data_IF_280997794628
#
_entry.id   IF_280997794628
#
_cell.length_a   1.000
_cell.length_b   1.000
_cell.length_c   1.000
_cell.angle_alpha   90.00
_cell.angle_beta   90.00
_cell.angle_gamma   90.00
#
_symmetry.space_group_name_H-M   'P 1'
#
loop_
_entity.id
_entity.type
_entity.pdbx_description
1 polymer ?
#
# COMPACT_ATOMS: atom_id res chain seq x y z
N UNK A 1 -53.37 -0.95 3.47
CA UNK A 1 -53.74 0.09 4.45
C UNK A 1 -51.87 0.79 4.71
N UNK A 2 -50.99 0.54 3.79
CA UNK A 2 -49.32 0.60 4.12
C UNK A 2 -48.71 0.94 2.86
N UNK A 3 -48.92 1.89 2.24
CA UNK A 3 -47.88 3.11 1.15
C UNK A 3 -47.35 4.72 2.02
N UNK A 4 -48.33 4.91 3.06
CA UNK A 4 -48.41 6.63 3.29
C UNK A 4 -47.49 6.14 4.84
N UNK A 5 -47.53 4.96 5.52
CA UNK A 5 -46.46 4.87 6.71
C UNK A 5 -44.80 4.26 6.54
N UNK A 6 -45.34 4.19 5.04
CA UNK A 6 -43.48 4.23 4.48
C UNK A 6 -42.49 4.82 3.95
N UNK A 7 -43.75 5.96 3.84
CA UNK A 7 -43.08 7.34 3.13
C UNK A 7 -42.90 8.36 3.86
N UNK A 8 -43.39 8.34 5.83
CA UNK A 8 -43.13 8.87 6.60
C UNK A 8 -41.71 8.40 7.79
N UNK A 9 -41.55 7.33 7.77
CA UNK A 9 -40.41 6.44 8.21
C UNK A 9 -38.91 6.97 6.89
N UNK A 10 -39.00 7.04 6.15
CA UNK A 10 -38.08 7.37 5.31
C UNK A 10 -37.81 9.04 5.09
N UNK A 11 -38.84 9.54 5.25
CA UNK A 11 -38.65 11.32 5.62
C UNK A 11 -38.20 11.64 7.30
N UNK A 12 -38.17 10.73 8.23
CA UNK A 12 -37.77 10.71 9.53
C UNK A 12 -36.34 10.56 9.25
N UNK A 13 -36.05 9.20 9.17
CA UNK A 13 -34.25 8.81 9.26
C UNK A 13 -33.54 10.22 8.45
N UNK A 14 -33.88 10.51 7.27
CA UNK A 14 -33.27 12.14 6.55
C UNK A 14 -32.99 12.73 7.23
N UNK A 15 -33.99 13.37 8.70
CA UNK A 15 -33.75 14.56 8.94
C UNK A 15 -32.73 13.99 10.24
N UNK A 16 -32.53 12.95 10.75
CA UNK A 16 -32.13 12.74 11.77
C UNK A 16 -30.23 12.70 11.56
N UNK A 17 -30.06 12.87 10.45
CA UNK A 17 -28.45 13.01 9.68
C UNK A 17 -28.15 14.33 9.70
N UNK A 18 -29.31 15.20 9.45
CA UNK A 18 -28.67 17.18 10.12
C UNK A 18 -28.59 17.75 11.31
N UNK A 19 -28.93 16.58 12.48
CA UNK A 19 -28.34 17.53 13.39
C UNK A 19 -27.10 16.80 14.41
N UNK A 20 -26.00 16.83 13.76
CA UNK A 20 -24.75 16.80 14.87
C UNK A 20 -24.58 18.07 15.19
N UNK A 21 -24.48 18.87 16.29
CA UNK A 21 -23.81 19.80 16.96
C UNK A 21 -22.27 19.92 15.99
N UNK A 22 -21.93 21.19 15.81
CA UNK A 22 -20.44 21.17 15.79
C UNK A 22 -19.74 21.07 16.92
N UNK A 23 -18.78 19.91 16.73
CA UNK A 23 -17.96 19.98 17.81
C UNK A 23 -16.92 21.17 18.34
N UNK A 24 -17.54 22.04 19.12
CA UNK A 24 -16.24 23.19 19.29
C UNK A 24 -16.01 23.23 20.68
N UNK A 25 -15.82 22.24 21.95
CA UNK A 25 -14.63 22.10 22.69
C UNK A 25 -13.37 21.62 22.30
N UNK A 26 -13.17 21.00 21.48
CA UNK A 26 -11.53 21.40 20.79
C UNK A 26 -11.14 22.72 20.75
N UNK A 27 -11.42 23.50 20.22
CA UNK A 27 -11.08 24.66 20.22
C UNK A 27 -10.75 25.80 21.78
N UNK A 28 -11.36 24.93 22.68
CA UNK A 28 -10.89 25.22 23.95
C UNK A 28 -9.93 25.21 24.89
N UNK A 29 -9.13 23.65 24.03
CA UNK A 29 -8.35 23.35 24.68
C UNK A 29 -7.11 24.41 23.99
N UNK A 30 -6.08 24.20 25.48
CA UNK A 30 -5.01 25.29 25.36
C UNK A 30 -4.15 24.38 23.76
N UNK A 31 -3.22 25.37 23.68
CA UNK A 31 -2.85 24.79 21.81
C UNK A 31 -1.64 23.56 22.47
N UNK A 32 -1.08 23.68 23.57
CA UNK A 32 0.19 22.57 24.12
C UNK A 32 -1.18 20.89 23.87
N UNK A 33 -2.27 20.81 24.65
CA UNK A 33 -2.97 19.95 24.30
C UNK A 33 -3.68 19.46 23.17
N UNK A 34 -4.12 20.55 21.91
CA UNK A 34 -4.50 20.06 20.45
C UNK A 34 -3.18 20.19 20.22
N UNK A 35 -2.13 20.55 20.08
CA UNK A 35 -0.85 19.81 19.07
C UNK A 35 -0.24 18.25 19.91
N UNK A 36 -0.47 18.07 21.02
CA UNK A 36 -0.59 16.66 21.41
C UNK A 36 -1.53 15.76 20.81
N UNK A 37 -2.41 15.93 20.77
CA UNK A 37 -3.53 15.27 20.07
C UNK A 37 -3.44 15.30 18.79
N UNK A 38 -2.67 15.99 17.82
CA UNK A 38 -2.69 15.92 16.58
C UNK A 38 -1.26 15.37 16.18
N UNK A 39 -0.47 15.35 17.17
CA UNK A 39 0.78 14.69 17.08
C UNK A 39 0.26 12.81 16.99
N UNK A 40 -0.61 12.47 18.60
CA UNK A 40 -0.90 11.28 18.73
C UNK A 40 -2.61 10.92 17.76
N UNK A 41 -2.50 11.66 17.22
CA UNK A 41 -3.84 10.70 16.02
C UNK A 41 -2.78 11.18 14.24
N UNK A 42 -1.37 11.41 13.94
CA UNK A 42 -0.48 11.18 13.25
C UNK A 42 -0.41 9.46 12.46
N UNK A 43 -0.54 9.43 11.27
CA UNK A 43 -0.64 8.18 10.55
C UNK A 43 0.43 7.25 11.41
N UNK A 44 0.33 5.82 11.92
CA UNK A 44 1.09 5.10 12.28
C UNK A 44 1.81 4.33 11.50
N UNK A 45 2.47 3.12 11.85
CA UNK A 45 3.23 2.68 10.32
C UNK A 45 2.32 1.97 9.34
N UNK A 46 2.13 1.80 8.39
CA UNK A 46 1.42 1.73 7.10
C UNK A 46 2.31 1.47 6.07
N UNK A 47 1.24 1.00 5.62
CA UNK A 47 2.07 0.78 3.90
C UNK A 47 1.51 1.88 2.92
N UNK A 48 2.27 2.49 1.94
CA UNK A 48 1.62 3.06 1.46
C UNK A 48 1.97 2.48 -0.03
N UNK A 49 1.17 2.33 -1.09
CA UNK A 49 0.53 2.45 -2.14
C UNK A 49 0.80 3.46 -3.10
N UNK A 50 2.55 3.00 -4.16
CA UNK A 50 2.82 4.33 -5.14
C UNK A 50 2.82 3.38 -6.25
N UNK A 51 2.28 4.36 -7.26
CA UNK A 51 1.86 3.69 -8.39
C UNK A 51 1.98 4.47 -9.54
N UNK A 52 2.39 4.17 -10.06
CA UNK A 52 3.69 4.71 -11.73
C UNK A 52 2.52 4.43 -12.86
N UNK A 53 2.26 5.88 -13.53
CA UNK A 53 2.07 5.67 -15.03
C UNK A 53 3.14 5.60 -15.75
N UNK A 54 3.52 4.66 -16.46
CA UNK A 54 4.58 4.69 -17.60
C UNK A 54 4.29 5.85 -18.67
N UNK A 55 3.23 5.85 -18.99
CA UNK A 55 3.27 6.72 -20.75
C UNK A 55 3.02 8.17 -19.88
N UNK A 56 2.42 8.63 -18.83
CA UNK A 56 2.21 10.02 -18.39
C UNK A 56 3.74 9.86 -17.26
N UNK A 57 4.38 9.38 -17.05
CA UNK A 57 6.03 9.18 -16.09
C UNK A 57 5.19 9.77 -14.90
N UNK A 58 3.85 9.34 -14.25
CA UNK A 58 3.45 10.36 -12.81
C UNK A 58 3.45 9.03 -11.62
N UNK A 59 3.51 9.89 -10.60
CA UNK A 59 3.24 9.02 -9.41
C UNK A 59 1.88 9.40 -8.88
N UNK A 60 0.93 8.07 -8.38
CA UNK A 60 0.03 8.54 -7.21
C UNK A 60 -0.35 7.69 -6.22
N UNK A 61 -1.14 7.74 -5.53
CA UNK A 61 -1.31 6.34 -4.46
C UNK A 61 -3.11 6.09 -4.28
N UNK A 62 -3.30 5.08 -4.13
CA UNK A 62 -4.86 4.74 -3.80
C UNK A 62 -5.27 4.96 -2.66
N UNK A 63 -4.31 5.30 -1.35
CA UNK A 63 -4.12 5.14 -0.02
C UNK A 63 -5.37 6.28 0.26
N UNK A 64 -5.98 6.41 1.35
CA UNK A 64 -6.89 6.82 1.95
C UNK A 64 -6.02 8.11 2.26
N UNK A 65 -6.75 9.20 1.78
CA UNK A 65 -5.81 10.92 2.80
C UNK A 65 -6.02 10.73 4.27
N UNK A 66 -5.26 10.31 5.06
CA UNK A 66 -4.83 10.92 6.26
C UNK A 66 -6.37 11.98 7.04
N UNK A 67 -6.91 11.45 7.74
CA UNK A 67 -7.73 12.55 8.57
C UNK A 67 -7.04 13.92 8.42
N UNK A 68 -5.69 14.10 9.35
CA UNK A 68 -5.55 15.03 9.33
C UNK A 68 -5.16 16.26 8.38
N UNK A 69 -4.94 15.86 7.60
CA UNK A 69 -4.68 16.84 5.59
C UNK A 69 -6.26 17.40 5.20
N UNK A 70 -7.16 16.89 6.61
CA UNK A 70 -8.87 17.27 5.96
C UNK A 70 -9.45 17.97 6.98
N UNK A 71 -8.83 17.92 8.23
CA UNK A 71 -9.82 18.48 9.42
C UNK A 71 -9.86 19.85 9.41
N UNK A 72 -8.42 20.24 9.83
CA UNK A 72 -8.21 21.85 9.72
C UNK A 72 -7.03 22.30 9.95
N UNK A 73 -6.76 23.30 9.38
CA UNK A 73 -5.50 23.68 9.02
C UNK A 73 -4.59 23.65 10.08
N UNK A 74 -4.43 23.13 11.35
CA UNK A 74 -3.61 23.20 12.35
C UNK A 74 -3.61 21.99 12.03
N UNK A 75 -4.26 20.77 12.16
CA UNK A 75 -3.73 19.67 11.94
C UNK A 75 -3.35 19.33 10.70
N UNK A 76 -3.23 20.00 9.80
CA UNK A 76 -2.56 19.46 8.54
C UNK A 76 -1.35 20.44 8.66
N UNK A 77 -1.05 21.64 9.14
CA UNK A 77 0.33 22.00 9.40
C UNK A 77 1.47 21.15 9.66
N UNK A 78 0.96 20.29 11.17
CA UNK A 78 1.18 19.13 12.13
C UNK A 78 1.50 17.90 10.97
N UNK A 79 0.96 17.70 10.39
CA UNK A 79 0.71 16.51 9.37
C UNK A 79 1.76 16.80 8.56
N UNK A 80 2.14 17.99 7.83
CA UNK A 80 3.10 17.96 6.52
C UNK A 80 4.45 18.39 7.36
N UNK A 81 4.48 18.74 8.51
CA UNK A 81 5.99 18.43 9.26
C UNK A 81 6.50 17.39 8.80
N UNK A 82 5.75 16.08 9.00
CA UNK A 82 6.37 15.06 8.79
C UNK A 82 6.12 14.09 7.81
N UNK A 83 5.12 14.28 7.29
CA UNK A 83 5.02 13.52 5.72
C UNK A 83 4.56 14.38 4.70
N UNK A 84 5.96 15.02 3.71
CA UNK A 84 6.12 15.60 3.21
C UNK A 84 5.36 15.10 1.31
N UNK A 85 5.28 16.00 0.57
CA UNK A 85 5.37 15.50 -0.66
C UNK A 85 6.28 14.41 -1.05
N UNK A 86 6.48 13.38 -1.96
CA UNK A 86 7.09 12.79 -2.30
C UNK A 86 6.93 12.18 -4.17
N UNK A 87 8.08 11.32 -4.59
CA UNK A 87 8.02 10.76 -6.07
C UNK A 87 7.35 12.04 -7.10
N UNK A 88 8.29 13.36 -6.98
CA UNK A 88 8.07 14.02 -8.26
C UNK A 88 8.90 13.47 -9.60
N UNK A 89 8.72 13.64 -10.71
CA UNK A 89 9.22 13.62 -11.97
C UNK A 89 9.58 14.60 -12.48
N UNK A 90 9.87 14.45 -13.76
CA UNK A 90 10.12 15.50 -14.56
C UNK A 90 9.02 15.96 -15.36
N UNK A 91 8.23 16.77 -14.65
CA UNK A 91 7.06 17.57 -15.85
C UNK A 91 5.79 17.12 -14.79
N UNK A 92 6.13 16.47 -13.44
CA UNK A 92 4.89 16.14 -12.55
C UNK A 92 4.97 16.68 -11.16
N UNK A 93 4.65 17.50 -10.13
CA UNK A 93 4.98 17.44 -8.84
C UNK A 93 4.59 16.77 -8.17
N UNK A 94 5.05 16.68 -6.70
CA UNK A 94 5.30 15.62 -5.91
C UNK A 94 3.21 15.14 -5.17
N UNK A 95 3.17 14.04 -5.49
CA UNK A 95 1.81 14.08 -5.28
C UNK A 95 1.42 13.14 -4.05
N UNK A 96 2.28 11.78 -3.21
CA UNK A 96 2.16 11.10 -2.41
C UNK A 96 2.71 11.86 -0.67
N UNK A 97 1.85 11.62 0.09
CA UNK A 97 2.21 12.16 1.32
C UNK A 97 2.86 10.87 1.99
N UNK A 98 4.10 11.01 2.23
CA UNK A 98 5.10 9.62 3.02
C UNK A 98 6.10 10.18 3.66
N UNK A 99 6.13 9.61 4.62
CA UNK A 99 7.44 9.38 5.91
C UNK A 99 8.29 8.52 5.57
N UNK A 100 9.53 8.50 5.06
CA UNK A 100 10.29 7.27 4.92
C UNK A 100 11.03 6.61 6.03
N UNK A 101 10.89 6.91 7.71
CA UNK A 101 10.89 6.10 8.62
C UNK A 101 10.33 5.65 9.30
N UNK A 102 8.98 6.07 9.09
CA UNK A 102 7.63 4.80 9.37
C UNK A 102 6.76 4.30 8.22
N UNK A 103 6.67 4.90 7.23
CA UNK A 103 5.81 3.81 6.36
C UNK A 103 6.73 2.58 5.13
N UNK A 104 6.01 2.04 5.07
CA UNK A 104 6.94 1.10 4.17
C UNK A 104 6.05 1.62 2.71
N UNK A 105 6.87 1.69 1.80
CA UNK A 105 6.60 1.77 0.30
C UNK A 105 6.58 0.49 -0.45
N UNK A 106 5.23 0.71 -0.74
CA UNK A 106 4.79 -0.13 -2.03
C UNK A 106 5.02 0.45 -3.48
N UNK A 107 6.03 -0.41 -4.10
CA UNK A 107 6.27 0.01 -5.75
C UNK A 107 6.50 -1.02 -6.47
N UNK A 108 5.62 -0.88 -7.84
CA UNK A 108 6.20 -1.67 -8.73
C UNK A 108 7.44 -1.94 -9.09
N UNK A 109 7.99 -2.82 -9.91
CA UNK A 109 9.33 -3.27 -10.46
C UNK A 109 9.74 -1.99 -11.29
N UNK A 110 8.27 -1.51 -12.31
CA UNK A 110 8.75 -0.66 -13.40
C UNK A 110 9.37 0.74 -13.30
N UNK A 111 9.06 1.38 -11.93
CA UNK A 111 9.67 2.33 -11.76
C UNK A 111 11.14 2.86 -11.19
N UNK A 112 11.45 1.62 -10.49
CA UNK A 112 13.00 1.18 -10.26
C UNK A 112 13.80 0.66 -11.30
N UNK A 113 13.13 0.11 -12.60
CA UNK A 113 13.68 -0.53 -13.33
C UNK A 113 14.46 0.79 -14.23
N UNK A 114 13.24 1.28 -14.76
CA UNK A 114 13.09 2.38 -15.51
C UNK A 114 14.19 3.98 -14.94
N UNK A 115 14.36 3.50 -13.65
CA UNK A 115 15.26 4.95 -13.01
C UNK A 115 13.83 6.42 -13.07
N UNK A 116 12.30 6.37 -12.58
CA UNK A 116 12.18 7.09 -12.73
C UNK A 116 12.01 7.43 -11.16
N UNK A 117 12.05 7.21 -10.35
CA UNK A 117 11.93 7.53 -8.78
C UNK A 117 13.26 8.20 -8.63
N UNK A 118 13.16 9.11 -8.44
CA UNK A 118 14.18 10.31 -7.73
C UNK A 118 15.73 9.71 -6.99
N UNK A 119 16.94 9.99 -6.98
CA UNK A 119 17.99 9.39 -5.76
C UNK A 119 17.56 9.51 -4.72
N UNK A 120 17.29 11.27 -4.37
CA UNK A 120 17.16 11.48 -3.32
C UNK A 120 15.54 10.57 -2.48
N UNK A 121 14.70 10.64 -3.19
CA UNK A 121 13.77 9.45 -2.58
C UNK A 121 14.41 8.30 -2.08
N UNK A 122 14.87 7.64 -3.27
CA UNK A 122 15.52 6.47 -3.33
C UNK A 122 16.39 5.98 -1.71
N UNK A 123 17.10 6.99 -1.71
CA UNK A 123 18.46 7.00 -0.76
C UNK A 123 17.97 7.44 0.28
N UNK A 124 16.23 7.77 1.06
CA UNK A 124 15.77 8.17 1.79
C UNK A 124 14.77 6.86 2.21
N UNK A 125 14.59 6.30 1.33
CA UNK A 125 13.57 4.88 1.73
C UNK A 125 14.36 3.91 2.49
N UNK A 126 13.30 3.31 3.77
CA UNK A 126 14.14 2.08 4.96
C UNK A 126 13.90 1.21 4.66
N UNK A 127 12.15 1.10 4.59
CA UNK A 127 11.72 -0.33 4.66
C UNK A 127 10.71 0.03 2.96
N UNK A 128 11.26 -1.05 2.07
CA UNK A 128 10.33 -1.15 0.77
C UNK A 128 9.76 -2.54 0.38
N UNK A 129 8.55 -2.36 -0.22
CA UNK A 129 8.10 -3.99 -0.58
C UNK A 129 8.09 -3.67 -2.42
N UNK A 130 8.64 -4.59 -3.16
CA UNK A 130 8.77 -4.27 -4.33
C UNK A 130 7.58 -5.51 -5.40
N UNK A 131 6.61 -5.00 -6.02
CA UNK A 131 5.87 -6.20 -6.62
C UNK A 131 5.73 -6.09 -8.08
N UNK A 132 4.70 -6.33 -8.77
CA UNK A 132 4.29 -6.35 -9.94
C UNK A 132 4.83 -7.31 -11.04
N UNK A 133 4.25 -7.27 -12.32
CA UNK A 133 3.93 -8.41 -13.60
C UNK A 133 5.59 -8.67 -13.83
N UNK A 134 6.01 -7.14 -14.03
CA UNK A 134 7.72 -7.65 -14.10
C UNK A 134 8.83 -7.56 -13.90
N UNK A 135 8.68 -7.66 -12.22
CA UNK A 135 9.65 -8.35 -11.06
C UNK A 135 9.80 -9.61 -11.70
N UNK A 136 8.98 -10.31 -11.90
CA UNK A 136 8.93 -12.05 -11.81
C UNK A 136 10.23 -12.43 -12.68
N UNK A 137 9.84 -11.81 -14.19
CA UNK A 137 11.33 -12.42 -15.07
C UNK A 137 12.69 -12.14 -14.83
N UNK A 138 12.96 -10.82 -13.70
CA UNK A 138 13.65 -9.72 -13.42
C UNK A 138 14.84 -10.82 -13.18
N UNK A 139 16.07 -11.06 -13.53
CA UNK A 139 17.22 -11.55 -12.58
C UNK A 139 17.47 -11.15 -11.61
N UNK A 140 17.77 -11.78 -10.19
CA UNK A 140 17.98 -11.24 -8.87
C UNK A 140 19.20 -10.39 -9.10
N UNK A 141 20.44 -10.38 -10.17
CA UNK A 141 21.21 -9.45 -9.91
C UNK A 141 20.97 -8.05 -10.17
N UNK A 142 19.85 -7.64 -11.20
CA UNK A 142 19.51 -6.77 -11.29
C UNK A 142 18.63 -6.12 -10.58
N UNK A 143 18.02 -7.05 -9.78
CA UNK A 143 17.00 -6.41 -8.30
C UNK A 143 18.48 -5.59 -7.38
N UNK A 144 19.14 -6.99 -6.85
CA UNK A 144 20.27 -6.14 -5.90
C UNK A 144 20.88 -4.93 -7.02
N UNK A 145 21.06 -4.98 -7.89
CA UNK A 145 22.06 -3.26 -8.47
C UNK A 145 21.04 -2.42 -8.43
N UNK A 146 20.06 -2.43 -8.09
CA UNK A 146 19.07 -1.19 -8.05
C UNK A 146 18.38 -0.88 -6.31
N UNK A 147 18.55 -2.09 -5.60
CA UNK A 147 18.98 -1.86 -4.00
C UNK A 147 20.28 -0.97 -3.95
N UNK A 148 21.44 -1.57 -4.05
CA UNK A 148 22.21 -1.04 -3.67
C UNK A 148 22.82 0.17 -4.24
N UNK A 149 21.51 1.19 -4.47
CA UNK A 149 21.43 2.36 -4.67
C UNK A 149 21.02 3.10 -3.64
N UNK A 150 20.13 2.70 -2.78
CA UNK A 150 19.63 2.84 -1.84
C UNK A 150 20.08 2.80 -0.42
N UNK A 151 20.91 3.88 0.11
CA UNK A 151 21.77 3.89 0.94
C UNK A 151 21.08 3.62 2.87
N UNK A 152 19.56 3.87 2.90
CA UNK A 152 19.16 3.88 4.12
C UNK A 152 18.06 2.19 4.22
N UNK A 153 18.35 1.90 3.27
CA UNK A 153 16.99 0.79 3.02
C UNK A 153 17.25 -0.49 4.36
N UNK A 154 16.74 -0.46 5.15
CA UNK A 154 17.17 -1.55 5.86
C UNK A 154 15.88 -2.77 5.92
N UNK A 155 15.18 -3.06 5.37
CA UNK A 155 14.28 -4.04 4.86
C UNK A 155 13.35 -3.59 3.61
N UNK A 156 13.56 -5.28 3.49
CA UNK A 156 13.54 -5.36 1.24
C UNK A 156 12.24 -6.56 1.47
N UNK A 157 10.98 -6.36 1.24
CA UNK A 157 10.06 -7.43 0.84
C UNK A 157 9.55 -7.63 -0.60
N UNK A 158 9.97 -9.13 -1.25
CA UNK A 158 9.04 -9.30 -2.65
C UNK A 158 7.85 -9.55 -2.19
N UNK A 159 6.71 -9.15 -3.21
CA UNK A 159 5.35 -9.18 -3.12
C UNK A 159 4.75 -9.62 -4.17
N UNK A 160 3.56 -11.04 -3.94
CA UNK A 160 3.03 -11.88 -5.19
C UNK A 160 2.27 -10.28 -5.72
N UNK A 161 2.48 -9.89 -6.81
CA UNK A 161 1.61 -9.39 -7.67
C UNK A 161 0.11 -9.67 -7.25
N UNK A 162 -0.37 -8.66 -7.15
CA UNK A 162 -2.22 -8.76 -6.65
C UNK A 162 -3.04 -9.41 -8.32
N UNK A 163 -4.02 -9.70 -7.43
CA UNK A 163 -5.31 -10.63 -8.86
C UNK A 163 -5.71 -9.63 -9.82
N UNK A 164 -5.97 -8.42 -9.33
CA UNK A 164 -6.27 -7.28 -10.11
C UNK A 164 -5.08 -6.81 -11.64
N UNK A 165 -3.84 -6.78 -10.90
CA UNK A 165 -2.80 -6.25 -11.79
C UNK A 165 -2.91 -7.08 -13.16
N UNK A 166 -2.97 -8.23 -12.92
CA UNK A 166 -3.43 -9.43 -14.19
C UNK A 166 -4.43 -9.67 -15.16
N UNK A 167 -5.62 -9.29 -14.33
CA UNK A 167 -6.97 -9.35 -15.13
C UNK A 167 -7.97 -8.32 -14.10
N UNK A 168 -7.83 -7.40 -16.00
CA UNK A 168 -8.38 -6.37 -16.37
C UNK A 168 -9.78 -6.57 -16.06
N UNK A 169 -10.53 -7.47 -15.44
CA UNK A 169 -12.15 -7.74 -15.33
C UNK A 169 -12.88 -6.98 -14.58
N UNK A 170 -13.52 -6.90 -14.08
CA UNK A 170 -14.60 -6.39 -12.73
C UNK A 170 -14.77 -7.47 -12.11
N UNK A 171 -14.02 -8.40 -11.19
CA UNK A 171 -14.23 -9.41 -10.98
C UNK A 171 -14.68 -9.29 -9.35
N UNK A 172 -14.45 -8.12 -8.81
CA UNK A 172 -14.63 -7.74 -7.75
C UNK A 172 -16.12 -7.48 -7.14
N UNK A 173 -17.05 -7.66 -8.48
CA UNK A 173 -18.52 -7.87 -8.18
C UNK A 173 -18.82 -9.07 -7.87
N UNK A 174 -18.65 -10.25 -8.04
CA UNK A 174 -18.65 -11.37 -8.05
C UNK A 174 -18.44 -12.34 -7.02
N UNK A 175 -17.46 -11.61 -6.32
CA UNK A 175 -16.97 -12.12 -4.78
C UNK A 175 -17.45 -11.69 -3.74
N UNK A 176 -18.22 -10.72 -4.02
CA UNK A 176 -19.14 -9.80 -2.49
C UNK A 176 -20.58 -10.26 -2.81
N UNK A 177 -20.62 -11.35 -3.52
CA UNK A 177 -22.20 -11.67 -3.47
C UNK A 177 -22.29 -13.10 -3.91
N UNK A 178 -22.37 -14.18 -2.42
CA UNK A 178 -22.90 -15.31 -2.79
C UNK A 178 -23.75 -15.47 -3.61
N UNK A 179 -24.09 -16.13 -5.21
CA UNK A 179 -25.53 -16.05 -5.95
C UNK A 179 -24.79 -17.92 -4.83
N UNK A 180 -26.51 -17.68 -4.26
CA UNK A 180 -26.77 -18.95 -3.66
C UNK A 180 -27.52 -20.20 -5.21
N UNK A 181 -26.42 -20.35 -5.98
CA UNK A 181 -26.73 -20.81 -7.17
C UNK A 181 -25.39 -21.67 -7.42
N UNK A 182 -25.60 -22.95 -6.82
CA UNK A 182 -24.44 -24.20 -7.40
C UNK A 182 -24.26 -24.42 -8.77
N UNK A 183 -23.45 -23.24 -9.78
CA UNK A 183 -23.40 -23.64 -10.74
C UNK A 183 -21.91 -23.67 -10.50
N UNK A 184 -21.92 -25.20 -11.67
CA UNK A 184 -20.08 -25.58 -11.84
C UNK A 184 -19.34 -24.60 -12.59
N UNK A 185 -19.91 -23.28 -13.07
CA UNK A 185 -18.73 -22.48 -13.70
C UNK A 185 -18.57 -21.56 -12.40
N UNK A 186 -18.56 -21.12 -11.29
CA UNK A 186 -18.09 -20.34 -10.35
C UNK A 186 -16.79 -21.14 -9.51
N UNK A 187 -16.92 -22.67 -9.54
CA UNK A 187 -16.29 -23.29 -9.13
C UNK A 187 -14.49 -23.83 -10.00
N UNK A 188 -14.74 -23.70 -11.31
CA UNK A 188 -13.36 -23.51 -11.85
C UNK A 188 -13.01 -22.34 -11.67
N UNK A 189 -13.57 -20.82 -11.50
CA UNK A 189 -12.70 -20.11 -11.76
C UNK A 189 -12.41 -19.74 -10.20
N UNK A 190 -12.59 -19.89 -9.28
CA UNK A 190 -12.35 -20.22 -7.80
C UNK A 190 -11.05 -20.94 -7.29
N UNK A 191 -11.06 -21.83 -8.08
CA UNK A 191 -9.83 -22.65 -8.81
C UNK A 191 -8.95 -22.55 -9.58
N UNK A 192 -9.15 -22.14 -11.03
CA UNK A 192 -8.19 -21.10 -11.17
C UNK A 192 -7.44 -19.65 -10.84
N UNK A 193 -8.36 -19.19 -9.83
CA UNK A 193 -7.60 -18.16 -8.98
C UNK A 193 -7.10 -18.57 -7.88
N UNK A 194 -7.41 -20.06 -7.27
CA UNK A 194 -6.32 -20.51 -6.47
C UNK A 194 -4.75 -21.17 -7.22
N UNK A 195 -4.93 -21.17 -8.00
CA UNK A 195 -3.88 -21.91 -8.66
C UNK A 195 -2.67 -21.33 -9.19
N UNK A 196 -3.58 -20.12 -9.60
CA UNK A 196 -3.00 -19.19 -10.24
C UNK A 196 -2.28 -18.41 -8.87
N UNK A 197 -3.00 -17.82 -7.60
CA UNK A 197 -2.01 -17.38 -6.44
C UNK A 197 -1.04 -18.29 -6.09
N UNK A 198 -1.22 -19.59 -5.95
CA UNK A 198 -0.23 -20.58 -5.90
C UNK A 198 1.31 -20.76 -6.54
N UNK A 199 0.98 -20.35 -7.73
CA UNK A 199 1.65 -20.33 -8.73
C UNK A 199 2.31 -19.09 -8.61
N UNK A 200 1.84 -17.96 -8.60
CA UNK A 200 2.63 -16.46 -8.13
C UNK A 200 3.23 -16.04 -6.62
N UNK A 201 2.41 -17.32 -5.90
CA UNK A 201 3.45 -17.27 -4.60
C UNK A 201 4.77 -17.76 -4.60
N UNK A 202 4.28 -19.20 -5.10
CA UNK A 202 5.70 -20.00 -5.59
C UNK A 202 6.85 -19.24 -6.35
N UNK A 203 6.37 -18.20 -7.52
CA UNK A 203 7.34 -17.51 -7.79
C UNK A 203 7.70 -16.46 -7.49
N UNK A 204 7.05 -15.54 -6.36
CA UNK A 204 7.55 -14.58 -5.58
C UNK A 204 8.44 -15.33 -4.73
N UNK A 205 7.90 -16.31 -3.84
CA UNK A 205 9.50 -16.89 -3.28
C UNK A 205 10.69 -17.60 -3.79
N UNK A 206 10.44 -18.20 -5.18
CA UNK A 206 11.71 -18.32 -5.82
C UNK A 206 12.67 -17.22 -5.64
N UNK A 207 11.75 -16.11 -6.47
CA UNK A 207 12.65 -14.56 -6.64
C UNK A 207 13.23 -14.19 -5.45
N UNK A 208 12.67 -14.23 -4.07
CA UNK A 208 13.03 -14.13 -2.81
C UNK A 208 14.40 -14.70 -2.64
N UNK A 209 14.02 -15.97 -2.74
CA UNK A 209 15.28 -16.99 -2.31
C UNK A 209 16.50 -16.31 -3.30
N UNK A 210 16.06 -16.83 -4.64
CA UNK A 210 17.47 -16.04 -5.55
C UNK A 210 17.89 -14.62 -4.87
N UNK A 211 17.24 -13.48 -5.03
CA UNK A 211 17.57 -12.69 -4.11
C UNK A 211 18.62 -12.56 -2.96
N UNK A 212 17.97 -13.25 -1.88
CA UNK A 212 18.47 -13.95 -0.81
C UNK A 212 20.00 -14.71 -0.52
N UNK A 213 19.63 -15.47 -2.06
CA UNK A 213 21.31 -15.78 -1.97
C UNK A 213 22.44 -15.20 -2.89
N UNK A 214 21.39 -14.06 -3.96
CA UNK A 214 23.07 -13.03 -4.31
C UNK A 214 22.95 -12.01 -3.33
N UNK A 215 22.32 -11.45 -2.32
CA UNK A 215 22.71 -10.71 -1.61
C UNK A 215 24.03 -11.73 -0.60
N UNK A 216 23.99 -13.02 -0.07
CA UNK A 216 24.75 -13.56 0.50
C UNK A 216 26.28 -13.98 -0.63
N UNK A 217 25.97 -13.86 -1.24
CA UNK A 217 27.06 -14.14 -2.43
C UNK A 217 28.11 -12.63 -2.50
N UNK A 218 27.04 -11.70 -2.34
CA UNK A 218 27.52 -10.30 -2.74
C UNK A 218 28.56 -9.50 -1.03
N UNK A 219 28.03 -10.43 0.00
CA UNK A 219 28.15 -9.83 0.77
C UNK A 219 29.39 -10.82 1.63
N UNK A 220 29.95 -11.90 0.98
CA UNK A 220 31.21 -12.33 0.91
C UNK A 220 32.11 -11.84 0.41
N UNK A 221 31.79 -11.50 -0.56
CA UNK A 221 32.86 -10.27 -1.64
C UNK A 221 33.03 -8.84 -0.73
N UNK A 222 32.01 -8.13 -0.42
CA UNK A 222 32.11 -7.28 0.54
C UNK A 222 31.80 -7.18 2.04
N UNK A 223 32.87 -7.67 2.98
CA UNK A 223 32.04 -7.96 4.47
C UNK A 223 31.73 -6.64 5.11
N UNK A 224 32.01 -5.36 4.42
CA UNK A 224 31.87 -3.96 5.33
C UNK A 224 30.74 -3.02 4.89
N UNK A 225 30.34 -3.88 4.36
CA UNK A 225 28.83 -3.00 3.36
C UNK A 225 27.63 -3.81 4.18
N UNK A 226 26.65 -2.93 4.80
CA UNK A 226 25.35 -3.51 5.62
C UNK A 226 24.22 -3.81 4.15
N UNK A 227 23.98 -4.49 4.22
CA UNK A 227 22.87 -5.13 3.16
C UNK A 227 21.42 -4.92 4.16
N UNK A 228 20.46 -4.42 2.98
CA UNK A 228 18.75 -5.10 4.02
C UNK A 228 18.80 -6.05 3.91
N UNK A 229 17.66 -6.37 5.02
CA UNK A 229 17.21 -7.25 5.42
C UNK A 229 16.05 -8.05 4.31
N UNK A 230 15.82 -9.04 3.93
CA UNK A 230 15.09 -9.79 2.97
C UNK A 230 13.72 -10.31 3.91
N UNK A 231 12.48 -9.61 3.63
CA UNK A 231 11.58 -10.54 4.19
C UNK A 231 10.84 -10.69 3.18
N UNK A 232 9.60 -11.77 3.79
CA UNK A 232 9.39 -12.74 2.74
C UNK A 232 7.40 -12.84 3.94
N UNK A 233 6.92 -11.09 3.25
CA UNK A 233 5.49 -11.32 3.71
C UNK A 233 4.19 -11.90 3.76
N UNK A 234 3.82 -12.62 4.59
CA UNK A 234 2.59 -13.01 4.31
C UNK A 234 1.16 -13.06 3.76
N UNK A 235 0.97 -13.51 2.32
CA UNK A 235 0.07 -12.65 1.45
C UNK A 235 -0.99 -13.63 1.86
N UNK A 236 -2.09 -13.21 1.54
CA UNK A 236 -3.83 -13.97 2.07
C UNK A 236 -3.97 -14.71 0.31
N UNK A 237 -4.54 -15.86 -0.24
CA UNK A 237 -5.22 -16.24 -1.18
C UNK A 237 -5.97 -15.60 -2.25
N UNK A 238 -6.22 -13.88 -2.04
CA UNK A 238 -7.08 -13.66 -2.48
C UNK A 238 -5.80 -12.20 -3.49
N UNK A 239 -4.68 -12.42 -2.33
CA UNK A 239 -3.17 -11.37 -2.99
C UNK A 239 -3.87 -10.23 -2.21
N UNK A 240 -4.93 -10.55 -1.44
CA UNK A 240 -4.63 -8.82 -0.87
C UNK A 240 -3.98 -8.82 0.56
N UNK A 241 -3.57 -7.89 1.20
CA UNK A 241 -2.54 -8.25 2.17
C UNK A 241 -3.27 -8.38 3.70
N UNK A 242 -2.90 -9.49 4.42
CA UNK A 242 -3.64 -9.58 5.49
C UNK A 242 -3.12 -8.30 6.34
N UNK A 243 -4.29 -7.64 7.39
CA UNK A 243 -4.14 -6.67 8.21
C UNK A 243 -3.45 -8.09 8.99
N UNK A 244 -3.36 -7.78 10.57
CA UNK A 244 -3.23 -9.16 11.74
C UNK A 244 -4.04 -10.31 12.03
N UNK A 245 -3.82 -11.25 11.16
CA UNK A 245 -4.28 -12.53 11.00
C UNK A 245 -3.89 -13.75 12.57
N UNK A 246 -5.33 -13.35 13.55
CA UNK A 246 -4.86 -14.90 14.34
C UNK A 246 -5.43 -16.22 13.76
N UNK A 247 -4.00 -17.09 13.71
CA UNK A 247 -4.32 -18.43 13.62
C UNK A 247 -4.77 -18.77 14.75
N UNK A 248 -6.21 -19.48 14.65
CA UNK A 248 -7.04 -20.21 15.35
C UNK A 248 -6.78 -22.04 15.02
N UNK A 249 -5.97 -22.53 15.89
CA UNK A 249 -5.75 -23.66 15.49
C UNK A 249 -7.19 -24.99 15.00
#
# INVERSE_FOLDING_TARGET
MDAAENQQLSSQHIRIVAEKAPFSLFKKLPPELRLKIWELNLPGTRVVEVHYDVRMGKFWTTNPSPANLQVCRESRYEMLKKWPLRFATCGHLPMVHTNFDIDTIHLSWAPLRLRAVSQEDLSSIVSLEIGGRELQPTPAERILESILTMTNLKDISIVSPALHDIFSFPLNQQLSQPRNGTNDEDHWLLIAQRLGYEERRSRAFRQHTELTRCFRLWAREHSDCKLPRPRLPPSEPDGSRSGPFFWKP
#
